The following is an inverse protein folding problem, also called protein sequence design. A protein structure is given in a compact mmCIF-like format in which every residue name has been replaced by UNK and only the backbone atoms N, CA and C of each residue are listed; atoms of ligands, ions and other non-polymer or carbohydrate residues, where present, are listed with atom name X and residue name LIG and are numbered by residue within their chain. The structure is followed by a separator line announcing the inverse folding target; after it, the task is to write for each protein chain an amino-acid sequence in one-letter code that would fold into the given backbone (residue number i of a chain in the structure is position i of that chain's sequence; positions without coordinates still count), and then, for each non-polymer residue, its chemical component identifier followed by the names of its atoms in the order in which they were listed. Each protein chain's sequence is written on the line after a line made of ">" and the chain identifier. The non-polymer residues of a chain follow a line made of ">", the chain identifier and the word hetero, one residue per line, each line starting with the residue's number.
data_IF_501210262960
#
_entry.id   IF_501210262960
#
_cell.length_a   1.000
_cell.length_b   1.000
_cell.length_c   1.000
_cell.angle_alpha   90.00
_cell.angle_beta   90.00
_cell.angle_gamma   90.00
#
_symmetry.space_group_name_H-M   'P 1'
#
loop_
_entity.id
_entity.type
_entity.pdbx_description
1 polymer ?
2 water ?
#
# COMPACT_ATOMS: atom_id res chain seq x y z
N UNK A 7 -1.93 -17.12 11.94
CA UNK A 7 -2.54 -16.38 10.86
C UNK A 7 -1.60 -16.14 9.70
N UNK A 8 -0.30 -16.19 9.97
CA UNK A 8 0.69 -15.82 8.97
C UNK A 8 1.56 -17.01 8.57
N UNK A 9 1.16 -18.22 8.97
CA UNK A 9 1.84 -19.46 8.57
C UNK A 9 2.05 -19.51 7.07
N UNK A 10 0.98 -19.29 6.31
CA UNK A 10 1.05 -19.41 4.86
C UNK A 10 1.93 -18.33 4.25
N UNK A 11 1.76 -17.07 4.68
CA UNK A 11 2.63 -16.03 4.13
C UNK A 11 4.09 -16.34 4.42
N UNK A 12 4.38 -16.81 5.64
CA UNK A 12 5.78 -17.09 5.99
C UNK A 12 6.32 -18.25 5.18
N UNK A 13 5.50 -19.29 4.98
CA UNK A 13 5.87 -20.39 4.10
C UNK A 13 6.27 -19.87 2.73
N UNK A 14 5.44 -19.02 2.13
CA UNK A 14 5.70 -18.56 0.77
C UNK A 14 6.78 -17.49 0.68
N UNK A 15 6.95 -16.65 1.70
CA UNK A 15 7.85 -15.50 1.52
C UNK A 15 9.09 -15.54 2.42
N UNK A 16 9.17 -16.47 3.37
CA UNK A 16 10.28 -16.48 4.29
C UNK A 16 10.20 -15.35 5.30
N UNK A 17 11.33 -15.09 5.94
CA UNK A 17 11.41 -14.04 6.94
C UNK A 17 11.51 -12.68 6.26
N UNK A 18 10.76 -11.68 6.71
CA UNK A 18 11.01 -10.33 6.21
C UNK A 18 12.47 -9.92 6.41
N UNK A 19 13.14 -9.57 5.32
CA UNK A 19 14.57 -9.30 5.31
C UNK A 19 14.89 -7.90 5.85
N UNK A 20 16.02 -7.77 6.53
CA UNK A 20 16.49 -6.50 7.09
C UNK A 20 15.38 -5.76 7.85
N UNK A 21 14.76 -6.40 8.84
CA UNK A 21 13.59 -5.77 9.48
C UNK A 21 13.98 -4.57 10.36
N UNK A 22 13.15 -3.53 10.31
CA UNK A 22 13.13 -2.47 11.30
C UNK A 22 12.16 -2.85 12.41
N UNK A 23 12.54 -2.54 13.66
CA UNK A 23 11.74 -2.90 14.84
C UNK A 23 10.55 -1.96 14.96
N UNK A 24 9.37 -2.50 15.26
CA UNK A 24 8.25 -1.64 15.64
C UNK A 24 8.10 -1.71 17.16
N UNK A 25 8.33 -0.56 17.82
CA UNK A 25 8.36 -0.55 19.28
C UNK A 25 7.01 -0.79 19.91
N UNK A 26 7.05 -1.13 21.20
CA UNK A 26 5.81 -1.46 21.90
C UNK A 26 4.91 -0.25 22.05
N UNK A 27 5.49 0.94 22.28
CA UNK A 27 4.68 2.14 22.34
C UNK A 27 3.90 2.33 21.04
N UNK A 28 4.58 2.20 19.89
CA UNK A 28 3.91 2.27 18.60
C UNK A 28 2.82 1.20 18.46
N UNK A 29 3.11 -0.04 18.86
CA UNK A 29 2.11 -1.10 18.74
C UNK A 29 0.95 -0.83 19.71
N UNK A 30 1.23 -0.21 20.86
CA UNK A 30 0.16 0.09 21.81
C UNK A 30 -0.83 1.08 21.21
N UNK A 31 -0.29 2.09 20.52
CA UNK A 31 -1.10 3.08 19.82
C UNK A 31 -2.18 2.47 18.92
N UNK A 32 -2.03 1.23 18.45
CA UNK A 32 -2.99 0.68 17.49
C UNK A 32 -3.86 -0.42 18.06
N UNK A 33 -3.85 -0.62 19.39
CA UNK A 33 -4.76 -1.57 20.03
C UNK A 33 -6.21 -1.27 19.69
N UNK A 34 -6.92 -2.30 19.25
CA UNK A 34 -8.30 -2.22 18.77
C UNK A 34 -8.46 -1.35 17.53
N UNK A 35 -7.37 -0.89 16.93
CA UNK A 35 -7.46 -0.20 15.65
C UNK A 35 -6.89 -1.01 14.50
N UNK A 36 -5.97 -1.93 14.77
CA UNK A 36 -5.44 -2.87 13.78
C UNK A 36 -5.57 -4.24 14.42
N UNK A 37 -6.01 -5.28 13.70
CA UNK A 37 -6.21 -6.60 14.34
C UNK A 37 -4.95 -7.09 15.06
N UNK A 38 -5.16 -7.71 16.23
CA UNK A 38 -4.01 -8.11 17.06
C UNK A 38 -3.17 -9.20 16.42
N UNK A 39 -3.78 -10.11 15.65
CA UNK A 39 -2.97 -11.13 14.99
C UNK A 39 -1.95 -10.48 14.06
N UNK A 40 -2.33 -9.40 13.37
CA UNK A 40 -1.35 -8.72 12.53
C UNK A 40 -0.28 -8.05 13.37
N UNK A 41 -0.68 -7.38 14.46
CA UNK A 41 0.30 -6.65 15.27
C UNK A 41 1.27 -7.62 15.93
N UNK A 42 0.79 -8.78 16.36
CA UNK A 42 1.69 -9.75 16.95
C UNK A 42 2.67 -10.31 15.92
N UNK A 43 2.19 -10.57 14.70
CA UNK A 43 3.11 -10.88 13.60
C UNK A 43 4.24 -9.85 13.49
N UNK A 44 3.90 -8.56 13.48
CA UNK A 44 4.91 -7.51 13.37
C UNK A 44 5.82 -7.49 14.61
N UNK A 45 5.23 -7.70 15.79
CA UNK A 45 6.02 -7.74 17.02
C UNK A 45 7.13 -8.79 16.91
N UNK A 46 6.82 -9.94 16.31
CA UNK A 46 7.81 -11.00 16.15
C UNK A 46 8.73 -10.75 14.97
N UNK A 47 8.17 -10.51 13.79
CA UNK A 47 9.00 -10.48 12.59
C UNK A 47 9.62 -9.12 12.33
N UNK A 48 9.16 -8.06 13.00
CA UNK A 48 9.59 -6.73 12.64
C UNK A 48 8.98 -6.27 11.31
N UNK A 49 9.58 -5.22 10.75
CA UNK A 49 9.09 -4.53 9.55
C UNK A 49 10.15 -4.66 8.46
N UNK A 50 10.03 -5.67 7.60
CA UNK A 50 11.06 -5.93 6.61
C UNK A 50 10.59 -6.10 5.18
N UNK A 51 11.47 -6.66 4.35
CA UNK A 51 11.32 -6.72 2.91
C UNK A 51 11.06 -8.17 2.49
N UNK A 52 10.17 -8.35 1.51
CA UNK A 52 9.88 -9.64 0.89
C UNK A 52 10.17 -9.56 -0.61
N UNK A 53 10.46 -10.73 -1.22
CA UNK A 53 10.60 -10.86 -2.68
C UNK A 53 11.54 -9.81 -3.26
N UNK A 54 12.60 -9.48 -2.53
CA UNK A 54 13.66 -8.60 -3.01
C UNK A 54 13.15 -7.17 -3.26
N UNK A 55 12.13 -6.74 -2.51
CA UNK A 55 11.61 -5.38 -2.62
C UNK A 55 10.26 -5.28 -3.27
N UNK A 56 9.68 -6.42 -3.69
CA UNK A 56 8.36 -6.39 -4.31
C UNK A 56 7.29 -5.92 -3.34
N UNK A 57 7.51 -6.13 -2.04
CA UNK A 57 6.67 -5.60 -0.98
C UNK A 57 7.55 -5.37 0.25
N UNK A 58 7.23 -4.34 1.01
CA UNK A 58 7.93 -4.09 2.26
C UNK A 58 6.90 -3.60 3.26
N UNK A 59 7.13 -3.92 4.54
CA UNK A 59 6.25 -3.43 5.59
C UNK A 59 6.80 -2.12 6.13
N UNK A 60 5.89 -1.31 6.66
CA UNK A 60 6.27 0.00 7.17
C UNK A 60 5.57 0.27 8.48
N UNK A 61 6.16 1.16 9.26
CA UNK A 61 5.54 1.61 10.49
C UNK A 61 4.43 2.61 10.18
N UNK A 62 3.16 2.29 10.48
CA UNK A 62 2.06 3.23 10.15
C UNK A 62 2.26 4.62 10.70
N UNK A 63 2.88 4.71 11.88
CA UNK A 63 3.15 6.01 12.47
C UNK A 63 4.05 6.86 11.57
N UNK A 64 5.02 6.24 10.90
CA UNK A 64 5.99 7.00 10.09
C UNK A 64 5.40 7.49 8.77
N UNK A 65 4.33 6.86 8.28
CA UNK A 65 3.74 7.21 7.00
C UNK A 65 2.32 7.79 7.11
N UNK A 66 1.88 8.20 8.30
CA UNK A 66 0.50 8.66 8.46
C UNK A 66 0.24 9.97 7.71
N UNK A 67 1.26 10.81 7.54
CA UNK A 67 1.07 12.02 6.74
C UNK A 67 0.70 11.67 5.29
N UNK A 68 1.20 10.55 4.76
CA UNK A 68 0.82 10.19 3.39
C UNK A 68 -0.66 9.84 3.34
N UNK A 69 -1.13 9.05 4.31
CA UNK A 69 -2.56 8.77 4.40
C UNK A 69 -3.35 10.06 4.57
N UNK A 70 -2.86 10.97 5.42
CA UNK A 70 -3.56 12.23 5.65
C UNK A 70 -3.69 13.02 4.35
N UNK A 71 -2.60 13.10 3.57
CA UNK A 71 -2.64 13.85 2.33
C UNK A 71 -3.50 13.17 1.28
N UNK A 72 -3.37 11.84 1.13
CA UNK A 72 -4.07 11.18 0.03
C UNK A 72 -5.57 11.13 0.29
N UNK A 73 -5.96 10.93 1.54
CA UNK A 73 -7.35 10.74 1.91
C UNK A 73 -7.95 11.97 2.58
N UNK A 74 -7.22 13.08 2.60
CA UNK A 74 -7.67 14.32 3.20
C UNK A 74 -9.12 14.65 2.92
N UNK A 75 -9.92 14.67 3.98
CA UNK A 75 -11.28 15.12 3.91
C UNK A 75 -12.28 14.12 3.39
N UNK A 76 -11.91 12.84 3.26
CA UNK A 76 -12.88 11.86 2.82
C UNK A 76 -13.80 11.46 3.96
N UNK A 77 -15.07 11.25 3.65
CA UNK A 77 -16.06 10.91 4.69
C UNK A 77 -16.04 9.42 5.01
N UNK A 78 -15.92 8.57 4.01
CA UNK A 78 -15.95 7.13 4.22
C UNK A 78 -14.59 6.54 4.59
N UNK A 79 -13.52 6.95 3.92
CA UNK A 79 -12.17 6.46 4.22
C UNK A 79 -11.43 7.57 4.96
N UNK A 80 -11.77 7.72 6.22
CA UNK A 80 -11.25 8.80 7.04
C UNK A 80 -9.77 8.57 7.34
N UNK A 81 -8.86 9.48 6.98
CA UNK A 81 -7.43 9.24 7.23
C UNK A 81 -7.12 8.89 8.69
N UNK A 82 -7.86 9.47 9.64
CA UNK A 82 -7.62 9.22 11.05
C UNK A 82 -7.84 7.76 11.42
N UNK A 83 -8.62 7.03 10.63
CA UNK A 83 -8.92 5.62 10.89
C UNK A 83 -8.32 4.70 9.82
N UNK A 84 -7.31 5.19 9.10
CA UNK A 84 -6.70 4.42 8.03
C UNK A 84 -5.20 4.40 8.24
N UNK A 85 -4.62 3.20 8.21
CA UNK A 85 -3.26 3.01 8.70
C UNK A 85 -2.45 2.29 7.63
N UNK A 86 -1.34 2.90 7.23
CA UNK A 86 -0.45 2.34 6.21
C UNK A 86 0.37 1.21 6.81
N UNK A 87 0.27 0.00 6.24
CA UNK A 87 0.96 -1.16 6.78
C UNK A 87 2.18 -1.58 5.97
N UNK A 88 2.18 -1.30 4.68
CA UNK A 88 3.30 -1.66 3.80
C UNK A 88 3.02 -1.16 2.41
N UNK A 89 4.00 -1.33 1.52
CA UNK A 89 3.76 -0.93 0.14
C UNK A 89 4.58 -1.74 -0.86
N UNK A 90 4.02 -1.91 -2.04
CA UNK A 90 4.73 -2.47 -3.18
C UNK A 90 6.00 -1.68 -3.49
N UNK A 91 6.76 -2.19 -4.47
CA UNK A 91 7.97 -1.54 -4.92
C UNK A 91 7.72 -0.21 -5.63
N UNK A 92 6.48 0.05 -6.04
CA UNK A 92 6.11 1.30 -6.70
C UNK A 92 5.27 2.21 -5.81
N UNK A 93 5.23 1.95 -4.51
CA UNK A 93 4.56 2.87 -3.62
C UNK A 93 3.08 2.64 -3.46
N UNK A 94 2.58 1.49 -3.91
CA UNK A 94 1.17 1.16 -3.72
C UNK A 94 0.98 0.62 -2.30
N UNK A 95 0.29 1.41 -1.47
CA UNK A 95 0.19 1.17 -0.03
C UNK A 95 -0.91 0.17 0.29
N UNK A 96 -0.56 -0.86 1.06
CA UNK A 96 -1.54 -1.70 1.75
C UNK A 96 -1.87 -1.05 3.08
N UNK A 97 -3.13 -0.66 3.26
CA UNK A 97 -3.57 0.07 4.44
C UNK A 97 -4.74 -0.65 5.09
N UNK A 98 -4.91 -0.41 6.38
CA UNK A 98 -6.04 -0.98 7.11
C UNK A 98 -6.97 0.15 7.51
N UNK A 99 -8.20 0.09 7.03
CA UNK A 99 -9.24 1.04 7.43
C UNK A 99 -10.08 0.39 8.54
N UNK A 100 -10.24 1.12 9.66
CA UNK A 100 -10.90 0.54 10.83
C UNK A 100 -12.36 0.20 10.57
N UNK A 101 -13.01 0.88 9.61
CA UNK A 101 -14.42 0.63 9.32
C UNK A 101 -14.63 -0.31 8.15
N UNK A 102 -13.76 -0.29 7.13
CA UNK A 102 -14.02 -1.05 5.91
C UNK A 102 -12.88 -1.99 5.54
N UNK A 103 -11.91 -2.19 6.45
CA UNK A 103 -10.81 -3.15 6.31
C UNK A 103 -9.81 -2.78 5.23
N UNK A 104 -9.35 -3.80 4.49
CA UNK A 104 -8.19 -3.67 3.60
C UNK A 104 -8.42 -2.61 2.54
N UNK A 105 -7.46 -1.71 2.41
CA UNK A 105 -7.51 -0.58 1.50
C UNK A 105 -6.21 -0.53 0.72
N UNK A 106 -6.27 -0.13 -0.56
CA UNK A 106 -5.07 0.04 -1.36
C UNK A 106 -5.02 1.48 -1.87
N UNK A 107 -3.87 2.12 -1.70
CA UNK A 107 -3.66 3.49 -2.13
C UNK A 107 -2.58 3.47 -3.18
N UNK A 108 -2.98 3.59 -4.45
CA UNK A 108 -2.05 3.52 -5.58
C UNK A 108 -1.49 4.92 -5.80
N UNK A 109 -0.28 5.15 -5.27
CA UNK A 109 0.35 6.47 -5.29
C UNK A 109 0.77 6.87 -6.70
N UNK A 110 1.26 5.90 -7.48
CA UNK A 110 1.74 6.19 -8.83
C UNK A 110 0.60 6.67 -9.74
N UNK A 111 -0.54 5.98 -9.70
CA UNK A 111 -1.64 6.21 -10.61
C UNK A 111 -2.77 7.05 -10.01
N UNK A 112 -2.68 7.41 -8.73
CA UNK A 112 -3.65 8.24 -8.03
C UNK A 112 -5.02 7.58 -7.95
N UNK A 113 -5.04 6.34 -7.45
CA UNK A 113 -6.26 5.57 -7.31
C UNK A 113 -6.36 4.98 -5.90
N UNK A 114 -7.58 4.78 -5.44
CA UNK A 114 -7.84 4.13 -4.16
C UNK A 114 -8.86 3.02 -4.42
N UNK A 115 -8.69 1.89 -3.73
CA UNK A 115 -9.60 0.76 -3.89
C UNK A 115 -9.98 0.16 -2.53
N UNK A 116 -11.27 -0.11 -2.36
CA UNK A 116 -11.77 -0.70 -1.13
C UNK A 116 -12.91 -1.69 -1.40
N UNK A 117 -12.71 -2.94 -1.01
CA UNK A 117 -13.70 -3.98 -1.23
C UNK A 117 -14.83 -3.91 -0.21
N UNK A 118 -14.50 -3.49 1.01
CA UNK A 118 -15.49 -3.38 2.08
C UNK A 118 -16.38 -2.16 1.99
N UNK A 119 -15.99 -1.14 1.22
CA UNK A 119 -16.92 -0.05 0.90
C UNK A 119 -18.08 -0.52 0.04
N UNK A 120 -17.88 -1.58 -0.77
CA UNK A 120 -18.82 -1.95 -1.82
C UNK A 120 -19.46 -3.31 -1.64
N UNK A 121 -18.86 -4.23 -0.91
CA UNK A 121 -19.52 -5.43 -0.43
C UNK A 121 -19.27 -5.51 1.07
N UNK A 122 -20.32 -5.73 1.85
CA UNK A 122 -20.21 -5.66 3.30
C UNK A 122 -19.43 -6.86 3.82
N UNK A 123 -18.53 -6.60 4.78
CA UNK A 123 -17.69 -7.62 5.38
C UNK A 123 -18.04 -7.70 6.86
N UNK A 124 -18.45 -8.87 7.37
CA UNK A 124 -18.74 -8.99 8.80
C UNK A 124 -17.49 -8.71 9.63
N UNK A 125 -17.68 -8.00 10.75
CA UNK A 125 -16.57 -7.50 11.57
C UNK A 125 -15.74 -8.63 12.19
N UNK A 126 -16.28 -9.85 12.29
CA UNK A 126 -15.50 -10.96 12.81
C UNK A 126 -14.62 -11.62 11.76
N UNK A 127 -14.50 -11.03 10.57
CA UNK A 127 -13.58 -11.50 9.54
C UNK A 127 -12.34 -10.61 9.43
N UNK A 128 -12.20 -9.61 10.30
CA UNK A 128 -11.09 -8.64 10.24
C UNK A 128 -9.73 -9.32 10.20
N UNK A 129 -9.41 -10.12 11.23
CA UNK A 129 -8.14 -10.84 11.26
C UNK A 129 -7.88 -11.61 9.98
N UNK A 130 -8.89 -12.36 9.52
CA UNK A 130 -8.78 -13.14 8.30
C UNK A 130 -8.61 -12.23 7.07
N UNK A 131 -9.34 -11.12 7.05
CA UNK A 131 -9.29 -10.16 5.94
C UNK A 131 -7.88 -9.61 5.76
N UNK A 132 -7.28 -9.12 6.85
CA UNK A 132 -5.92 -8.64 6.76
C UNK A 132 -4.96 -9.78 6.42
N UNK A 133 -5.23 -10.98 6.95
CA UNK A 133 -4.38 -12.11 6.63
C UNK A 133 -4.42 -12.48 5.16
N UNK A 134 -5.59 -12.38 4.56
CA UNK A 134 -5.68 -12.64 3.13
C UNK A 134 -4.89 -11.59 2.36
N UNK A 135 -5.03 -10.31 2.73
CA UNK A 135 -4.32 -9.26 2.01
C UNK A 135 -2.82 -9.50 2.07
N UNK A 136 -2.29 -9.93 3.23
CA UNK A 136 -0.84 -10.10 3.37
C UNK A 136 -0.35 -11.29 2.53
N UNK A 137 -1.14 -12.37 2.48
CA UNK A 137 -0.80 -13.50 1.61
C UNK A 137 -0.74 -13.09 0.14
N UNK A 138 -1.49 -12.07 -0.25
CA UNK A 138 -1.58 -11.71 -1.65
C UNK A 138 -0.55 -10.74 -2.22
N UNK A 139 0.46 -10.31 -1.46
CA UNK A 139 1.30 -9.18 -1.88
C UNK A 139 2.18 -9.53 -3.07
N UNK A 140 2.13 -10.78 -3.53
CA UNK A 140 2.91 -11.16 -4.71
C UNK A 140 2.09 -11.14 -6.01
N UNK A 141 0.81 -10.77 -5.94
CA UNK A 141 0.00 -10.68 -7.17
C UNK A 141 0.65 -9.74 -8.18
N UNK A 142 0.40 -10.00 -9.47
CA UNK A 142 0.93 -9.15 -10.53
C UNK A 142 0.37 -7.73 -10.44
N UNK A 143 -0.81 -7.57 -9.85
CA UNK A 143 -1.40 -6.24 -9.72
C UNK A 143 -0.53 -5.31 -8.88
N UNK A 144 0.42 -5.84 -8.10
CA UNK A 144 1.32 -4.98 -7.33
C UNK A 144 2.60 -4.68 -8.08
N UNK A 145 2.79 -5.27 -9.25
CA UNK A 145 3.85 -4.87 -10.16
C UNK A 145 3.37 -3.55 -10.76
N UNK A 146 4.00 -3.11 -11.84
CA UNK A 146 3.53 -1.88 -12.47
C UNK A 146 3.91 -1.95 -13.94
N UNK A 147 2.93 -1.95 -14.85
CA UNK A 147 3.23 -2.02 -16.28
C UNK A 147 3.77 -0.70 -16.79
N UNK A 148 4.68 -0.79 -17.77
CA UNK A 148 5.13 0.40 -18.49
C UNK A 148 4.08 0.79 -19.55
N UNK A 149 4.43 1.75 -20.42
CA UNK A 149 3.50 2.25 -21.43
C UNK A 149 3.12 1.18 -22.44
N UNK A 150 4.00 0.21 -22.69
CA UNK A 150 3.68 -0.91 -23.58
C UNK A 150 3.02 -2.09 -22.85
N UNK A 151 2.49 -1.87 -21.64
CA UNK A 151 1.81 -2.93 -20.92
C UNK A 151 2.70 -3.96 -20.26
N UNK A 152 4.01 -3.82 -20.33
CA UNK A 152 4.95 -4.82 -19.87
C UNK A 152 5.42 -4.50 -18.45
N UNK A 153 5.35 -5.50 -17.58
CA UNK A 153 5.68 -5.30 -16.17
C UNK A 153 7.12 -4.80 -15.99
N UNK A 154 7.33 -3.97 -14.96
CA UNK A 154 8.63 -3.31 -14.79
C UNK A 154 9.51 -3.84 -13.64
N UNK A 155 8.95 -4.58 -12.67
CA UNK A 155 9.73 -4.87 -11.45
C UNK A 155 11.05 -5.60 -11.76
N UNK A 156 10.99 -6.71 -12.50
CA UNK A 156 12.20 -7.52 -12.71
C UNK A 156 13.31 -6.73 -13.37
N UNK A 157 12.98 -5.96 -14.42
CA UNK A 157 14.01 -5.13 -15.06
C UNK A 157 14.53 -4.07 -14.09
N UNK A 158 13.65 -3.51 -13.25
CA UNK A 158 14.13 -2.47 -12.33
C UNK A 158 15.00 -3.07 -11.24
N UNK A 159 14.63 -4.24 -10.72
CA UNK A 159 15.50 -4.96 -9.78
C UNK A 159 16.90 -5.12 -10.37
N UNK A 160 16.99 -5.72 -11.56
CA UNK A 160 18.29 -5.94 -12.20
C UNK A 160 19.03 -4.64 -12.48
N UNK A 161 18.39 -3.65 -13.10
CA UNK A 161 19.15 -2.47 -13.54
C UNK A 161 19.33 -1.40 -12.47
N UNK A 162 18.46 -1.32 -11.45
CA UNK A 162 18.66 -0.33 -10.40
C UNK A 162 19.13 -0.94 -9.09
N UNK A 163 19.07 -2.26 -8.93
CA UNK A 163 19.40 -2.90 -7.69
C UNK A 163 18.21 -3.00 -6.75
N UNK A 164 18.40 -3.71 -5.65
CA UNK A 164 17.33 -3.96 -4.70
C UNK A 164 16.99 -2.70 -3.92
N UNK A 165 15.69 -2.50 -3.66
CA UNK A 165 15.31 -1.38 -2.81
C UNK A 165 15.77 -1.61 -1.37
N UNK A 166 16.28 -0.55 -0.76
CA UNK A 166 16.47 -0.51 0.69
C UNK A 166 15.15 -0.18 1.39
N UNK A 167 15.01 -0.67 2.63
CA UNK A 167 13.79 -0.41 3.39
C UNK A 167 13.54 1.09 3.46
N UNK A 168 12.33 1.50 3.09
CA UNK A 168 12.01 2.90 3.04
C UNK A 168 12.25 3.58 1.71
N UNK A 169 12.57 2.83 0.65
CA UNK A 169 12.61 3.36 -0.71
C UNK A 169 11.59 2.68 -1.61
N UNK A 170 11.29 3.33 -2.75
CA UNK A 170 10.46 2.78 -3.82
C UNK A 170 11.08 3.18 -5.16
N UNK A 171 10.64 2.51 -6.22
CA UNK A 171 10.92 2.97 -7.59
C UNK A 171 9.88 4.01 -7.98
N UNK A 172 10.35 5.14 -8.49
CA UNK A 172 9.53 6.30 -8.77
C UNK A 172 9.98 6.92 -10.08
N UNK A 173 9.06 7.48 -10.87
CA UNK A 173 9.48 8.12 -12.11
C UNK A 173 10.23 9.41 -11.81
N UNK A 174 11.34 9.61 -12.53
CA UNK A 174 12.10 10.84 -12.42
C UNK A 174 11.28 12.03 -12.89
N UNK A 175 10.77 11.97 -14.12
CA UNK A 175 9.84 12.95 -14.66
C UNK A 175 8.44 12.33 -14.68
N UNK A 176 7.51 12.90 -13.92
CA UNK A 176 6.21 12.23 -13.77
C UNK A 176 5.44 12.26 -15.09
N UNK A 177 4.74 11.16 -15.43
CA UNK A 177 3.93 11.13 -16.67
C UNK A 177 3.01 12.33 -16.87
N UNK A 178 2.41 12.84 -15.80
CA UNK A 178 1.48 13.95 -15.95
C UNK A 178 2.16 15.24 -16.37
N UNK A 179 3.49 15.27 -16.43
CA UNK A 179 4.26 16.41 -16.91
C UNK A 179 4.88 16.13 -18.27
N UNK A 180 4.59 14.98 -18.86
CA UNK A 180 5.22 14.56 -20.09
C UNK A 180 6.20 13.42 -19.90
N UNK A 181 6.42 12.97 -18.66
CA UNK A 181 7.34 11.88 -18.43
C UNK A 181 6.83 10.56 -18.96
N UNK A 182 7.75 9.64 -19.19
CA UNK A 182 7.41 8.31 -19.69
C UNK A 182 7.28 7.32 -18.56
N UNK A 183 6.24 6.50 -18.62
CA UNK A 183 6.13 5.31 -17.79
C UNK A 183 6.93 4.20 -18.48
N UNK A 184 8.25 4.28 -18.34
CA UNK A 184 9.19 3.28 -18.83
C UNK A 184 10.30 3.09 -17.81
N UNK A 185 10.96 1.93 -17.88
CA UNK A 185 12.03 1.60 -16.92
C UNK A 185 13.12 2.66 -16.95
N UNK A 186 13.40 3.25 -18.11
CA UNK A 186 14.47 4.24 -18.20
C UNK A 186 14.19 5.47 -17.35
N UNK A 187 12.91 5.81 -17.14
CA UNK A 187 12.55 7.00 -16.37
C UNK A 187 12.35 6.70 -14.88
N UNK A 188 12.56 5.47 -14.45
CA UNK A 188 12.38 5.10 -13.06
C UNK A 188 13.71 5.19 -12.25
N UNK A 189 13.62 5.61 -10.98
CA UNK A 189 14.77 5.73 -10.11
C UNK A 189 14.39 5.28 -8.69
N UNK A 190 15.35 4.74 -7.93
CA UNK A 190 15.09 4.45 -6.51
C UNK A 190 15.17 5.74 -5.69
N UNK A 191 14.16 5.98 -4.86
CA UNK A 191 14.05 7.23 -4.09
C UNK A 191 13.51 6.93 -2.69
N UNK A 192 13.70 7.90 -1.79
CA UNK A 192 13.09 7.86 -0.48
C UNK A 192 11.57 7.82 -0.60
N UNK A 193 10.95 6.82 0.02
CA UNK A 193 9.50 6.62 -0.17
C UNK A 193 8.69 7.75 0.47
N UNK A 194 9.02 8.12 1.71
CA UNK A 194 8.22 9.13 2.40
C UNK A 194 8.24 10.47 1.66
N UNK A 195 9.43 10.89 1.20
CA UNK A 195 9.56 12.14 0.44
C UNK A 195 8.77 12.08 -0.86
N UNK A 196 9.04 11.04 -1.67
CA UNK A 196 8.37 10.89 -2.96
C UNK A 196 6.85 10.81 -2.77
N UNK A 197 6.39 10.02 -1.80
CA UNK A 197 4.96 9.90 -1.55
C UNK A 197 4.37 11.21 -1.07
N UNK A 198 5.17 11.99 -0.33
CA UNK A 198 4.68 13.29 0.11
C UNK A 198 4.40 14.20 -1.09
N UNK A 199 5.23 14.12 -2.13
CA UNK A 199 5.01 14.93 -3.31
C UNK A 199 3.81 14.41 -4.09
N UNK A 200 3.81 13.10 -4.37
CA UNK A 200 2.78 12.50 -5.20
C UNK A 200 1.40 12.70 -4.59
N UNK A 201 1.27 12.50 -3.28
CA UNK A 201 -0.07 12.56 -2.69
C UNK A 201 -0.63 13.98 -2.67
N UNK A 202 0.18 14.99 -2.98
CA UNK A 202 -0.31 16.35 -3.09
C UNK A 202 -0.40 16.84 -4.53
N UNK A 203 -0.01 16.02 -5.49
CA UNK A 203 0.07 16.45 -6.89
C UNK A 203 -1.18 16.03 -7.65
N UNK A 204 -2.34 16.48 -7.17
CA UNK A 204 -3.60 16.10 -7.78
C UNK A 204 -4.46 15.17 -6.93
N UNK A 205 -5.71 14.96 -7.36
CA UNK A 205 -6.65 14.16 -6.58
C UNK A 205 -6.50 12.67 -6.83
N UNK A 206 -7.23 11.89 -6.03
CA UNK A 206 -7.28 10.44 -6.14
C UNK A 206 -8.70 10.00 -6.49
N UNK A 207 -8.81 9.00 -7.35
CA UNK A 207 -10.11 8.46 -7.72
C UNK A 207 -10.34 7.11 -7.04
N UNK A 208 -11.48 6.99 -6.38
CA UNK A 208 -11.88 5.75 -5.73
C UNK A 208 -12.56 4.85 -6.75
N UNK A 209 -12.14 3.59 -6.79
CA UNK A 209 -12.70 2.62 -7.72
C UNK A 209 -13.36 1.47 -6.97
N UNK A 210 -14.38 0.91 -7.61
CA UNK A 210 -15.13 -0.22 -7.07
C UNK A 210 -14.64 -1.47 -7.78
N UNK A 211 -13.80 -2.25 -7.10
CA UNK A 211 -13.31 -3.52 -7.66
C UNK A 211 -14.19 -4.70 -7.27
N UNK A 212 -15.43 -4.43 -6.81
CA UNK A 212 -16.41 -5.47 -6.50
C UNK A 212 -17.12 -5.94 -7.76
N UNK A 213 -17.53 -5.00 -8.63
CA UNK A 213 -18.12 -5.28 -9.92
C UNK A 213 -17.04 -5.64 -10.94
N UNK A 214 -17.37 -6.44 -11.95
CA UNK A 214 -16.40 -6.66 -13.05
C UNK A 214 -16.12 -5.40 -13.86
N UNK A 215 -17.06 -4.46 -13.90
CA UNK A 215 -16.87 -3.20 -14.60
C UNK A 215 -15.72 -2.37 -14.04
N UNK A 216 -15.38 -2.56 -12.76
CA UNK A 216 -14.37 -1.77 -12.05
C UNK A 216 -14.56 -0.27 -12.28
N UNK A 217 -15.75 0.27 -11.99
CA UNK A 217 -16.06 1.64 -12.38
C UNK A 217 -15.50 2.67 -11.40
N UNK A 218 -15.18 3.84 -11.94
CA UNK A 218 -14.80 4.96 -11.11
C UNK A 218 -16.04 5.45 -10.35
N UNK A 219 -15.89 5.64 -9.04
CA UNK A 219 -17.01 5.97 -8.18
C UNK A 219 -17.03 7.45 -7.82
N UNK A 220 -15.91 8.01 -7.40
CA UNK A 220 -15.85 9.43 -7.03
C UNK A 220 -14.40 9.83 -6.81
N UNK A 221 -14.21 11.11 -6.54
CA UNK A 221 -12.93 11.67 -6.15
C UNK A 221 -12.76 11.64 -4.64
N UNK A 222 -11.60 11.16 -4.16
CA UNK A 222 -11.35 11.12 -2.73
C UNK A 222 -11.39 12.55 -2.19
N UNK A 223 -11.96 12.71 -0.99
CA UNK A 223 -12.17 14.01 -0.38
C UNK A 223 -13.37 14.78 -0.90
N UNK A 224 -14.11 14.21 -1.87
CA UNK A 224 -15.29 14.86 -2.44
C UNK A 224 -16.46 13.88 -2.38
N UNK A 225 -17.64 14.40 -2.73
CA UNK A 225 -18.85 13.60 -2.77
C UNK A 225 -19.05 13.01 -4.16
N UNK A 226 -19.69 11.84 -4.22
CA UNK A 226 -20.03 11.25 -5.51
C UNK A 226 -21.10 12.08 -6.20
N UNK A 227 -20.99 12.16 -7.53
CA UNK A 227 -21.91 12.97 -8.32
C UNK A 227 -23.25 12.28 -8.60
#
# INVERSE_FOLDING_TARGET
>A
XPELFIMYENALKRFGLPENPEIMGEADIARYKNRIPETYLDFIRHAGLGIWKQGYFQFCNPEKYKSIVALALGGDKQLNPVRTHALGFSAFGKILAWNEDYKTTEINILLHRVTCRGLFKEIPAERSDINLGIAVEGIDAESFDAPDEKGKLMFNRLLKNLGKLQLGQIYSPKLHPSLGGQLTVENMRPVDALSAMTIAAQAGPFTLYDTTKPSTPAVRTIGSLEHHHHHH
#
